data_IF_887715156749
#
_entry.id   IF_887715156749
#
_cell.length_a   1.000
_cell.length_b   1.000
_cell.length_c   1.000
_cell.angle_alpha   90.00
_cell.angle_beta   90.00
_cell.angle_gamma   90.00
#
_symmetry.space_group_name_H-M   'P 1'
#
loop_
_entity.id
_entity.type
_entity.pdbx_description
1 polymer ?
#
# COMPACT_ATOMS: atom_id res chain seq x y z
N UNK A 1 27.17 -74.62 -35.79
CA UNK A 1 27.57 -73.18 -36.42
C UNK A 1 25.98 -72.66 -37.49
N UNK A 2 24.89 -73.01 -37.26
CA UNK A 2 24.14 -72.85 -38.49
C UNK A 2 24.04 -71.00 -38.73
N UNK A 3 23.89 -71.15 -40.01
CA UNK A 3 23.61 -70.20 -40.92
C UNK A 3 22.72 -69.70 -40.74
N UNK A 4 22.14 -68.75 -40.65
CA UNK A 4 20.76 -67.99 -40.69
C UNK A 4 20.68 -67.82 -42.44
N UNK A 5 19.57 -68.60 -42.74
CA UNK A 5 19.37 -69.06 -44.38
C UNK A 5 19.17 -67.42 -44.49
N UNK A 6 19.85 -66.74 -45.32
CA UNK A 6 19.38 -65.59 -46.01
C UNK A 6 17.71 -66.06 -46.91
N UNK A 7 16.71 -64.75 -46.17
CA UNK A 7 15.14 -65.24 -46.74
C UNK A 7 14.78 -63.90 -47.46
N UNK A 8 15.55 -63.60 -48.34
CA UNK A 8 15.97 -62.50 -49.24
C UNK A 8 15.56 -62.76 -50.86
N UNK A 9 14.30 -63.24 -51.33
CA UNK A 9 14.54 -63.58 -52.28
C UNK A 9 14.75 -62.32 -53.47
N UNK A 10 16.04 -62.81 -54.43
CA UNK A 10 16.21 -61.93 -55.54
C UNK A 10 15.05 -61.20 -56.14
N UNK A 11 15.10 -59.37 -55.63
CA UNK A 11 14.64 -58.40 -56.46
C UNK A 11 14.59 -58.18 -57.94
N UNK A 12 14.37 -58.30 -59.12
CA UNK A 12 14.59 -58.05 -60.17
C UNK A 12 13.61 -56.79 -60.41
N UNK A 13 14.49 -56.16 -61.33
CA UNK A 13 14.45 -54.63 -61.80
C UNK A 13 13.51 -54.40 -62.95
N UNK A 14 12.82 -53.50 -62.96
CA UNK A 14 11.53 -53.87 -64.22
C UNK A 14 12.73 -53.59 -65.36
N UNK A 15 13.50 -53.44 -65.52
CA UNK A 15 14.37 -54.06 -66.84
C UNK A 15 15.12 -55.41 -66.99
N UNK A 16 14.59 -56.15 -65.88
CA UNK A 16 15.04 -57.69 -65.70
C UNK A 16 16.43 -58.25 -65.57
N UNK A 17 17.53 -57.33 -64.80
CA UNK A 17 18.49 -57.14 -64.06
C UNK A 17 17.88 -58.24 -62.50
N UNK A 18 18.62 -58.42 -62.41
CA UNK A 18 19.05 -59.08 -60.75
C UNK A 18 19.58 -58.38 -59.92
N UNK A 19 19.13 -57.27 -59.14
CA UNK A 19 19.63 -57.00 -57.95
C UNK A 19 20.86 -57.66 -57.50
N UNK A 20 22.24 -56.56 -57.25
CA UNK A 20 23.17 -56.94 -56.53
C UNK A 20 22.33 -57.33 -54.66
N UNK A 21 23.01 -58.49 -54.43
CA UNK A 21 22.95 -59.19 -52.97
C UNK A 21 22.29 -57.76 -51.82
N UNK A 22 21.55 -58.06 -51.17
CA UNK A 22 21.52 -57.03 -50.10
C UNK A 22 22.52 -56.45 -49.20
N UNK A 23 23.58 -56.97 -48.86
CA UNK A 23 24.30 -56.69 -47.84
C UNK A 23 25.43 -55.69 -48.90
N UNK A 24 25.50 -55.89 -50.43
CA UNK A 24 26.21 -54.40 -51.23
C UNK A 24 25.03 -52.76 -51.15
N UNK A 25 24.01 -53.21 -50.73
CA UNK A 25 22.97 -51.91 -50.77
C UNK A 25 22.95 -51.37 -49.13
N UNK A 26 23.06 -52.23 -48.29
CA UNK A 26 22.78 -52.29 -46.90
C UNK A 26 23.07 -50.67 -45.87
N UNK A 27 24.68 -51.04 -46.72
CA UNK A 27 25.62 -49.71 -46.41
C UNK A 27 25.06 -48.04 -46.64
N UNK A 28 24.71 -48.07 -47.95
CA UNK A 28 23.88 -47.13 -48.28
C UNK A 28 22.96 -46.55 -48.16
N UNK A 29 22.70 -47.86 -47.66
CA UNK A 29 20.61 -47.28 -47.23
C UNK A 29 20.86 -47.16 -46.07
N UNK A 30 21.42 -47.79 -45.35
CA UNK A 30 21.61 -47.06 -43.47
C UNK A 30 22.29 -45.96 -43.38
N UNK A 31 23.48 -45.45 -44.12
CA UNK A 31 23.68 -43.94 -44.11
C UNK A 31 22.89 -43.02 -44.83
N UNK A 32 21.80 -43.09 -45.65
CA UNK A 32 20.78 -42.32 -46.28
C UNK A 32 19.75 -42.36 -45.11
N UNK A 33 19.24 -43.23 -44.09
CA UNK A 33 18.47 -43.20 -43.25
C UNK A 33 19.23 -42.30 -42.04
N UNK A 34 19.92 -42.75 -41.49
CA UNK A 34 21.13 -42.20 -40.65
C UNK A 34 21.71 -40.66 -40.84
N UNK A 35 21.57 -40.00 -42.12
CA UNK A 35 21.91 -39.17 -42.75
C UNK A 35 20.66 -38.11 -42.23
N UNK A 36 19.13 -38.86 -43.02
CA UNK A 36 18.39 -38.07 -43.06
C UNK A 36 17.63 -37.67 -41.53
N UNK A 37 17.98 -38.97 -40.46
CA UNK A 37 17.31 -38.32 -39.15
C UNK A 37 18.16 -37.53 -38.73
N UNK A 38 19.39 -36.93 -38.68
CA UNK A 38 20.28 -36.50 -38.20
C UNK A 38 20.08 -35.03 -38.46
N UNK A 39 19.63 -35.12 -39.92
CA UNK A 39 19.45 -33.66 -40.05
C UNK A 39 17.80 -33.32 -39.82
N UNK A 40 16.87 -33.71 -39.79
CA UNK A 40 15.84 -33.79 -39.29
C UNK A 40 15.61 -33.78 -37.64
N UNK A 41 16.85 -34.03 -36.71
CA UNK A 41 16.87 -34.08 -35.35
C UNK A 41 17.18 -32.57 -35.10
N UNK A 42 18.72 -32.17 -36.21
CA UNK A 42 19.48 -31.41 -36.03
C UNK A 42 17.95 -29.79 -36.40
N UNK A 43 17.26 -29.65 -37.41
CA UNK A 43 16.62 -28.96 -37.62
C UNK A 43 15.71 -28.39 -36.41
N UNK A 44 14.65 -29.83 -36.10
CA UNK A 44 14.19 -29.41 -35.13
C UNK A 44 14.95 -28.93 -33.69
N UNK A 45 16.01 -29.53 -33.49
CA UNK A 45 16.72 -28.34 -32.48
C UNK A 45 16.91 -27.36 -32.72
N UNK A 46 17.17 -26.90 -33.79
CA UNK A 46 17.67 -25.47 -33.75
C UNK A 46 15.98 -24.64 -33.91
N UNK A 47 15.31 -25.51 -34.35
CA UNK A 47 13.44 -24.81 -34.21
C UNK A 47 13.64 -24.85 -32.93
N UNK A 48 13.56 -25.22 -31.97
CA UNK A 48 13.58 -25.56 -30.49
C UNK A 48 14.66 -24.65 -30.00
N UNK A 49 15.59 -24.27 -30.01
CA UNK A 49 17.00 -23.39 -29.35
C UNK A 49 16.46 -21.90 -29.91
N UNK A 50 15.79 -21.98 -31.12
CA UNK A 50 15.08 -20.52 -31.50
C UNK A 50 14.07 -20.10 -30.84
N UNK A 51 13.27 -20.90 -30.86
CA UNK A 51 11.75 -20.47 -30.04
C UNK A 51 11.90 -20.33 -28.29
N UNK A 52 12.80 -21.06 -27.74
CA UNK A 52 13.41 -21.06 -26.46
C UNK A 52 13.92 -19.85 -26.31
N UNK A 53 14.71 -18.95 -27.30
CA UNK A 53 15.41 -17.52 -27.20
C UNK A 53 14.44 -16.46 -27.18
N UNK A 54 13.53 -17.06 -28.07
CA UNK A 54 12.36 -15.82 -28.36
C UNK A 54 11.31 -15.84 -27.11
N UNK A 55 11.07 -16.68 -26.63
CA UNK A 55 10.26 -16.74 -25.37
C UNK A 55 11.10 -16.55 -24.37
N UNK A 56 12.38 -16.40 -23.87
CA UNK A 56 13.30 -15.89 -22.66
C UNK A 56 13.34 -14.57 -22.84
N UNK A 57 13.04 -13.99 -24.36
CA UNK A 57 13.30 -12.70 -24.38
C UNK A 57 11.77 -11.72 -24.12
N UNK A 58 10.98 -12.79 -24.79
CA UNK A 58 9.41 -12.42 -24.23
C UNK A 58 9.37 -11.94 -22.51
N UNK A 59 10.00 -13.20 -21.71
CA UNK A 59 9.73 -13.40 -20.64
C UNK A 59 10.19 -12.05 -20.08
N UNK A 60 11.42 -11.76 -20.48
CA UNK A 60 12.40 -10.75 -19.63
C UNK A 60 12.16 -8.92 -20.14
N UNK A 61 10.93 -8.88 -21.31
CA UNK A 61 10.31 -8.00 -21.31
C UNK A 61 9.22 -7.94 -20.63
N UNK A 62 8.32 -8.53 -20.48
CA UNK A 62 6.74 -8.75 -19.55
C UNK A 62 7.48 -9.06 -17.81
N UNK A 63 8.69 -9.12 -17.37
CA UNK A 63 8.98 -8.78 -16.19
C UNK A 63 10.05 -7.68 -15.75
N UNK A 64 10.46 -6.94 -16.91
CA UNK A 64 10.48 -5.30 -17.07
C UNK A 64 9.07 -4.37 -17.22
N UNK A 65 8.19 -4.72 -17.84
CA UNK A 65 7.33 -4.48 -17.81
C UNK A 65 6.37 -4.28 -16.04
N UNK A 66 5.89 -5.73 -15.86
CA UNK A 66 5.77 -5.51 -14.57
C UNK A 66 6.37 -5.13 -13.17
N UNK A 67 7.67 -4.83 -13.45
CA UNK A 67 7.92 -3.97 -12.50
C UNK A 67 8.14 -2.75 -12.54
N UNK A 68 8.29 -2.33 -13.92
CA UNK A 68 7.42 -0.65 -14.43
C UNK A 68 6.41 -0.15 -13.68
N UNK A 69 5.20 -1.32 -13.70
CA UNK A 69 3.79 -0.98 -13.12
C UNK A 69 3.90 -1.42 -12.03
N UNK A 70 4.33 -1.76 -10.92
CA UNK A 70 4.72 -1.95 -9.32
C UNK A 70 5.41 -0.36 -8.91
N UNK A 71 6.75 -0.22 -9.94
CA UNK A 71 7.40 1.41 -9.74
C UNK A 71 6.19 2.14 -9.91
N UNK A 72 5.43 2.41 -10.73
CA UNK A 72 4.42 3.26 -11.10
C UNK A 72 3.18 3.82 -9.89
N UNK A 73 2.82 2.62 -9.57
CA UNK A 73 1.65 2.23 -8.45
C UNK A 73 2.41 2.92 -7.22
N UNK A 74 3.53 2.55 -6.96
CA UNK A 74 4.44 3.12 -5.79
C UNK A 74 4.64 4.17 -5.89
N UNK A 75 4.72 5.33 -6.64
CA UNK A 75 4.97 6.36 -7.09
C UNK A 75 3.82 7.27 -6.83
N UNK A 76 2.83 6.55 -7.35
CA UNK A 76 1.77 6.74 -7.55
C UNK A 76 0.93 7.37 -6.02
N UNK A 77 1.05 6.35 -4.94
CA UNK A 77 0.49 5.81 -3.99
C UNK A 77 1.01 6.72 -3.02
N UNK A 78 2.72 7.09 -3.32
CA UNK A 78 3.19 7.84 -2.14
C UNK A 78 2.93 9.59 -2.59
N UNK A 79 3.24 9.71 -4.00
CA UNK A 79 2.71 11.03 -4.11
C UNK A 79 1.53 11.37 -3.55
N UNK A 80 -0.07 10.67 -3.53
CA UNK A 80 -0.72 10.76 -2.96
C UNK A 80 -1.13 10.74 -1.90
N UNK A 81 -0.70 10.01 -1.10
CA UNK A 81 -0.17 10.27 -0.21
C UNK A 81 0.48 11.49 0.72
N UNK A 82 1.56 11.83 0.07
CA UNK A 82 2.41 13.14 0.34
C UNK A 82 1.46 14.06 0.29
N UNK A 83 0.18 14.74 -1.07
CA UNK A 83 -0.76 15.59 -1.17
C UNK A 83 -1.46 15.37 -0.13
N UNK A 84 -2.43 14.57 0.32
CA UNK A 84 -3.05 14.23 1.30
C UNK A 84 -2.25 15.21 2.75
N UNK A 85 -1.13 14.10 2.73
CA UNK A 85 -0.23 14.86 4.38
C UNK A 85 -0.70 16.42 4.47
N UNK A 86 0.28 17.13 3.30
CA UNK A 86 -0.19 18.46 3.52
C UNK A 86 -1.41 19.37 3.49
N UNK A 87 -2.12 18.71 2.52
CA UNK A 87 -3.37 19.23 2.96
C UNK A 87 -4.22 18.95 3.97
N UNK A 88 -3.85 17.98 5.04
CA UNK A 88 -4.54 17.80 6.25
C UNK A 88 -4.02 18.52 7.31
N UNK A 89 -2.34 19.11 6.89
CA UNK A 89 -1.56 19.68 7.38
C UNK A 89 -2.09 21.30 7.69
N UNK A 90 -2.43 21.50 6.50
CA UNK A 90 -2.73 23.01 6.25
C UNK A 90 -3.97 23.26 6.53
N UNK A 91 -4.83 22.43 6.72
CA UNK A 91 -6.44 22.73 6.85
C UNK A 91 -6.39 22.51 8.93
N UNK A 92 -5.43 21.51 9.20
CA UNK A 92 -5.14 21.40 10.39
C UNK A 92 -5.03 22.73 10.95
N UNK A 93 -4.08 23.42 10.73
CA UNK A 93 -3.44 24.49 10.73
C UNK A 93 -4.08 25.99 10.85
N UNK A 94 -5.41 26.21 9.84
CA UNK A 94 -6.08 26.86 9.50
C UNK A 94 -7.16 26.80 10.77
N UNK A 95 -7.59 25.35 11.34
CA UNK A 95 -8.46 24.91 12.42
C UNK A 95 -8.11 25.58 13.79
N UNK A 96 -6.96 24.84 14.04
CA UNK A 96 -6.20 25.74 15.35
C UNK A 96 -6.42 27.08 15.48
N UNK A 97 -5.66 28.09 14.51
CA UNK A 97 -5.92 29.29 14.60
C UNK A 97 -6.93 30.16 14.22
N UNK A 98 -8.24 29.52 14.00
CA UNK A 98 -9.32 29.46 13.96
C UNK A 98 -9.62 29.72 15.64
N UNK A 99 -9.74 28.49 16.16
CA UNK A 99 -10.22 28.38 17.88
C UNK A 99 -9.55 29.01 18.17
N UNK A 100 -8.11 29.41 18.34
CA UNK A 100 -7.23 30.67 19.08
C UNK A 100 -8.25 31.79 19.07
N UNK A 101 -8.47 32.16 17.88
CA UNK A 101 -9.30 33.75 17.86
C UNK A 101 -10.36 33.40 18.26
N UNK A 102 -11.50 32.60 18.19
CA UNK A 102 -12.42 32.22 18.14
C UNK A 102 -12.68 32.42 20.01
N UNK A 103 -11.99 31.55 20.46
CA UNK A 103 -11.79 31.79 22.29
C UNK A 103 -11.26 33.27 22.77
N UNK A 104 -10.39 33.73 22.16
CA UNK A 104 -9.91 35.04 22.75
C UNK A 104 -10.85 35.73 22.47
N UNK A 105 -11.63 36.31 20.99
CA UNK A 105 -12.52 37.11 21.39
C UNK A 105 -13.97 36.92 21.77
N UNK A 106 -14.31 35.60 22.40
CA UNK A 106 -15.37 35.24 23.07
C UNK A 106 -15.01 35.96 24.78
N UNK A 107 -13.82 35.54 25.07
CA UNK A 107 -13.44 35.78 26.08
C UNK A 107 -13.22 37.48 26.52
N UNK A 108 -12.58 38.31 25.23
CA UNK A 108 -13.11 39.42 25.99
C UNK A 108 -14.71 39.94 25.59
N UNK A 109 -15.49 39.48 24.74
CA UNK A 109 -16.74 39.75 25.09
C UNK A 109 -17.71 38.93 26.10
N UNK A 110 -17.31 38.05 26.59
CA UNK A 110 -17.85 37.52 28.14
C UNK A 110 -17.12 38.26 29.06
N UNK A 111 -16.19 39.35 29.05
CA UNK A 111 -15.23 39.87 29.80
C UNK A 111 -15.95 41.60 30.24
N UNK A 112 -16.34 41.78 28.70
CA UNK A 112 -16.84 43.48 28.72
C UNK A 112 -18.83 43.09 28.83
N UNK A 113 -19.21 41.89 28.64
CA UNK A 113 -20.77 42.04 28.94
C UNK A 113 -20.91 41.67 30.84
N UNK A 114 -19.91 41.36 31.30
CA UNK A 114 -20.05 41.13 32.60
C UNK A 114 -19.80 42.84 32.87
N UNK A 115 -19.14 43.60 32.85
CA UNK A 115 -18.88 45.05 32.94
C UNK A 115 -19.79 45.74 32.81
N UNK A 116 -20.49 45.29 31.37
CA UNK A 116 -21.27 46.21 30.92
C UNK A 116 -22.75 45.89 32.04
N UNK A 117 -22.88 44.35 32.35
CA UNK A 117 -23.81 44.30 33.38
C UNK A 117 -23.79 45.06 35.14
N UNK A 118 -22.11 45.03 35.21
CA UNK A 118 -21.94 45.55 36.66
C UNK A 118 -22.09 47.07 36.60
N UNK A 119 -21.93 47.99 35.39
CA UNK A 119 -22.06 49.24 35.21
C UNK A 119 -23.63 49.26 35.14
N UNK A 120 -24.43 48.28 34.34
CA UNK A 120 -26.29 48.72 34.79
C UNK A 120 -26.66 48.27 36.01
N UNK A 121 -26.17 47.63 36.68
CA UNK A 121 -26.24 47.61 38.28
C UNK A 121 -26.18 48.72 39.15
N UNK A 122 -24.75 49.26 39.09
CA UNK A 122 -24.52 50.25 39.44
C UNK A 122 -25.44 51.42 39.48
N UNK A 123 -26.02 51.62 38.28
CA UNK A 123 -26.88 52.94 37.55
C UNK A 123 -27.99 52.69 38.84
N UNK A 124 -28.49 51.58 38.38
CA UNK A 124 -29.84 51.13 39.08
C UNK A 124 -29.63 51.30 40.73
N UNK A 125 -28.67 51.45 41.30
CA UNK A 125 -28.17 50.97 43.00
C UNK A 125 -28.05 52.81 43.02
N UNK A 126 -27.53 53.39 42.07
CA UNK A 126 -27.75 55.26 42.05
C UNK A 126 -28.84 55.27 42.25
N UNK A 127 -29.78 55.24 41.12
CA UNK A 127 -31.40 55.52 41.09
C UNK A 127 -31.82 54.91 42.61
N UNK A 128 -31.73 54.00 43.00
CA UNK A 128 -32.24 53.75 44.48
C UNK A 128 -31.87 54.03 45.84
N UNK A 129 -30.95 55.01 45.76
CA UNK A 129 -30.12 55.53 46.98
C UNK A 129 -30.53 56.90 46.39
N UNK A 130 -30.85 57.57 45.99
CA UNK A 130 -31.31 58.78 45.97
C UNK A 130 -32.68 59.37 45.99
N UNK A 131 -33.01 59.77 46.55
CA UNK A 131 -34.19 61.19 46.64
C UNK A 131 -34.00 62.40 47.04
N UNK A 132 -32.94 62.88 48.03
CA UNK A 132 -32.31 64.10 47.41
C UNK A 132 -31.47 65.26 48.12
N UNK A 133 -29.93 64.78 47.42
CA UNK A 133 -29.07 65.07 46.98
C UNK A 133 -28.36 65.57 46.00
N UNK A 134 -27.61 66.94 45.51
CA UNK A 134 -27.66 67.24 44.16
C UNK A 134 -26.24 66.46 43.50
N UNK A 135 -25.19 65.51 44.21
CA UNK A 135 -23.89 65.73 44.51
C UNK A 135 -23.78 64.62 42.75
N UNK A 136 -24.73 63.59 43.01
CA UNK A 136 -23.81 62.49 42.01
C UNK A 136 -24.18 62.43 40.41
N UNK A 137 -24.81 63.73 39.89
CA UNK A 137 -25.22 63.97 38.49
C UNK A 137 -24.08 63.89 37.76
N UNK A 138 -22.74 64.03 38.03
CA UNK A 138 -21.25 63.94 37.64
C UNK A 138 -21.10 62.56 36.85
N UNK A 139 -21.47 61.78 38.36
CA UNK A 139 -21.23 60.35 38.34
C UNK A 139 -21.95 59.70 37.60
N UNK A 140 -23.66 59.72 37.88
CA UNK A 140 -24.17 59.32 36.95
C UNK A 140 -24.26 59.48 35.25
N UNK A 141 -23.55 60.57 34.82
CA UNK A 141 -23.34 61.01 33.15
C UNK A 141 -21.94 60.13 32.81
N UNK A 142 -20.77 59.78 34.14
CA UNK A 142 -19.29 59.48 33.73
C UNK A 142 -20.18 58.15 33.29
N UNK A 143 -20.53 57.34 34.30
CA UNK A 143 -21.29 56.11 34.50
C UNK A 143 -21.75 55.61 33.00
N UNK A 144 -22.94 56.69 32.66
CA UNK A 144 -23.77 56.41 31.54
C UNK A 144 -23.01 56.76 30.23
N UNK A 145 -21.89 57.07 30.00
CA UNK A 145 -21.21 57.44 28.79
C UNK A 145 -19.87 56.33 28.98
N UNK A 146 -19.21 56.14 30.13
CA UNK A 146 -18.80 54.58 30.20
C UNK A 146 -19.55 53.08 29.61
N UNK A 147 -20.62 53.65 29.76
CA UNK A 147 -21.60 52.16 29.40
C UNK A 147 -21.99 52.03 28.13
N UNK A 148 -22.15 53.74 27.35
CA UNK A 148 -22.39 53.07 26.06
C UNK A 148 -21.04 53.19 25.28
N UNK A 149 -19.88 53.38 25.74
CA UNK A 149 -18.56 52.92 25.14
C UNK A 149 -18.32 51.28 25.25
N UNK A 150 -18.54 50.95 26.39
CA UNK A 150 -18.54 49.29 26.72
C UNK A 150 -19.55 48.74 25.50
N UNK A 151 -20.83 49.31 25.55
CA UNK A 151 -21.62 48.43 24.32
C UNK A 151 -21.33 48.68 22.73
N UNK A 152 -20.92 49.71 22.63
CA UNK A 152 -20.33 50.41 21.53
C UNK A 152 -18.78 48.88 20.76
N UNK A 153 -18.15 49.35 21.99
CA UNK A 153 -17.00 48.33 22.03
C UNK A 153 -17.36 46.59 21.66
N UNK A 154 -18.10 46.20 22.54
CA UNK A 154 -19.03 45.03 22.73
C UNK A 154 -19.34 44.55 20.50
N UNK A 155 -20.13 45.71 20.60
CA UNK A 155 -20.84 46.03 19.14
C UNK A 155 -20.06 45.69 18.39
N UNK A 156 -18.68 46.23 18.43
CA UNK A 156 -17.37 46.34 17.21
C UNK A 156 -16.99 45.09 16.99
N UNK A 157 -16.96 43.83 18.31
CA UNK A 157 -16.19 42.76 17.92
C UNK A 157 -16.94 41.62 16.82
N UNK A 158 -15.83 41.41 16.56
CA UNK A 158 -16.03 40.37 15.45
C UNK A 158 -16.80 39.46 15.71
N UNK A 159 -17.94 39.73 14.70
CA UNK A 159 -18.68 38.12 15.23
C UNK A 159 -17.94 37.05 14.64
N UNK A 160 -17.58 35.60 15.40
CA UNK A 160 -17.25 34.66 15.06
C UNK A 160 -17.75 34.05 13.90
N UNK A 161 -16.60 34.02 13.29
CA UNK A 161 -17.09 33.14 11.37
C UNK A 161 -16.53 31.61 11.62
N UNK A 162 -15.88 31.43 13.04
CA UNK A 162 -15.52 30.02 13.09
C UNK A 162 -16.60 29.11 14.08
N UNK A 163 -17.03 27.87 12.36
CA UNK A 163 -17.80 27.22 12.97
C UNK A 163 -16.95 25.75 12.66
N UNK A 164 -16.93 25.24 13.94
CA UNK A 164 -15.88 23.94 14.21
C UNK A 164 -16.90 22.63 13.19
N UNK A 165 -18.58 22.84 13.28
CA UNK A 165 -18.81 21.67 11.98
C UNK A 165 -18.39 22.07 10.12
N UNK A 166 -18.34 22.69 9.77
CA UNK A 166 -17.51 23.19 8.97
C UNK A 166 -16.15 22.38 8.84
N UNK A 167 -15.35 21.79 9.11
CA UNK A 167 -14.20 21.34 9.33
C UNK A 167 -14.56 19.48 9.39
N UNK A 168 -15.35 19.35 10.45
CA UNK A 168 -16.12 18.10 10.76
C UNK A 168 -16.38 17.41 9.13
N UNK A 169 -16.97 18.61 8.10
CA UNK A 169 -17.50 17.80 6.77
C UNK A 169 -16.28 17.74 6.24
N UNK A 170 -15.25 18.37 6.50
CA UNK A 170 -13.79 18.46 5.26
C UNK A 170 -12.56 16.62 6.07
N UNK A 171 -13.21 16.19 7.15
CA UNK A 171 -12.82 14.89 7.71
C UNK A 171 -13.60 13.76 7.34
N UNK A 172 -14.73 14.26 7.11
CA UNK A 172 -15.88 13.24 6.65
C UNK A 172 -16.04 12.94 5.18
N UNK A 173 -15.62 14.04 4.71
CA UNK A 173 -15.87 14.08 3.21
C UNK A 173 -14.70 13.23 2.78
N UNK A 174 -15.54 11.71 2.18
CA UNK A 174 -14.91 11.10 1.38
C UNK A 174 -14.16 11.74 0.39
N UNK A 175 -12.73 11.25 -0.29
CA UNK A 175 -12.66 11.55 -1.36
C UNK A 175 -13.22 11.44 -3.10
N UNK A 176 -13.34 12.24 -3.54
CA UNK A 176 -14.85 11.52 -5.10
C UNK A 176 -13.57 10.75 -5.70
N UNK A 177 -14.63 9.35 -5.54
CA UNK A 177 -14.18 8.32 -6.22
C UNK A 177 -13.29 8.26 -7.62
N UNK A 178 -13.93 9.69 -8.59
CA UNK A 178 -13.20 10.42 -9.43
C UNK A 178 -11.42 10.33 -9.41
N UNK A 179 -11.17 10.73 -8.14
CA UNK A 179 -9.40 11.01 -8.02
C UNK A 179 -8.93 9.54 -7.74
N UNK A 180 -9.94 8.51 -7.17
CA UNK A 180 -8.91 6.85 -7.00
C UNK A 180 -8.99 6.20 -8.33
N UNK A 181 -7.55 6.32 -8.89
CA UNK A 181 -7.22 5.25 -10.11
C UNK A 181 -7.48 4.06 -9.93
N UNK A 182 -8.71 3.93 -9.40
CA UNK A 182 -9.07 2.09 -9.00
C UNK A 182 -10.18 1.96 -10.61
N UNK A 183 -9.95 2.64 -11.56
CA UNK A 183 -10.45 1.80 -12.56
C UNK A 183 -10.21 0.58 -13.25
N UNK A 184 -9.06 0.27 -12.39
CA UNK A 184 -8.44 -0.91 -13.50
C UNK A 184 -9.60 -2.64 -13.13
N UNK A 185 -10.09 -1.92 -11.78
CA UNK A 185 -11.11 -3.14 -10.98
C UNK A 185 -12.56 -3.18 -12.45
N UNK A 186 -12.29 -3.88 -13.45
CA UNK A 186 -13.74 -3.91 -14.40
C UNK A 186 -14.26 -4.72 -13.22
N UNK A 187 -15.90 -4.78 -13.37
CA UNK A 187 -16.78 -5.73 -12.75
C UNK A 187 -16.85 -7.02 -13.47
N UNK A 188 -16.25 -8.27 -12.96
CA UNK A 188 -16.03 -9.38 -13.50
C UNK A 188 -17.63 -9.59 -13.43
N UNK A 189 -18.52 -9.90 -14.41
CA UNK A 189 -19.81 -10.25 -14.40
C UNK A 189 -20.11 -11.29 -13.75
N UNK A 190 -20.86 -11.62 -12.91
CA UNK A 190 -21.58 -12.73 -12.24
C UNK A 190 -21.56 -13.86 -13.01
N UNK A 191 -21.44 -14.17 -13.99
CA UNK A 191 -22.36 -15.67 -14.91
C UNK A 191 -21.53 -16.94 -13.75
N UNK A 192 -22.60 -17.71 -13.09
CA UNK A 192 -22.68 -18.17 -12.43
C UNK A 192 -22.01 -19.70 -12.83
N UNK A 193 -20.56 -20.13 -12.46
CA UNK A 193 -20.33 -21.79 -12.83
C UNK A 193 -19.93 -22.08 -11.95
N UNK A 194 -21.31 -23.45 -11.48
CA UNK A 194 -21.31 -24.56 -10.19
C UNK A 194 -19.99 -25.04 -9.72
N UNK A 195 -20.37 -25.24 -8.23
CA UNK A 195 -19.52 -25.92 -6.95
C UNK A 195 -19.38 -27.13 -7.93
N UNK A 196 -18.30 -27.23 -7.96
CA UNK A 196 -17.62 -28.76 -8.13
C UNK A 196 -17.17 -29.48 -7.64
N UNK A 197 -18.01 -30.83 -7.15
CA UNK A 197 -18.19 -31.87 -6.16
C UNK A 197 -16.95 -31.96 -6.06
N UNK A 198 -15.97 -32.05 -4.82
CA UNK A 198 -14.94 -33.18 -4.37
C UNK A 198 -15.73 -34.75 -4.57
N UNK A 199 -14.48 -35.19 -5.27
CA UNK A 199 -14.56 -37.61 -4.88
C UNK A 199 -14.17 -37.48 -3.24
N UNK A 200 -15.05 -38.21 -2.97
CA UNK A 200 -14.96 -38.99 -1.54
C UNK A 200 -13.84 -39.47 -1.59
N UNK A 201 -13.21 -39.90 -0.13
CA UNK A 201 -12.06 -40.73 0.10
C UNK A 201 -12.97 -41.81 0.06
N UNK A 202 -12.08 -42.81 0.10
CA UNK A 202 -12.75 -44.21 0.40
C UNK A 202 -12.37 -44.73 1.83
N UNK A 203 -13.23 -45.21 2.92
CA UNK A 203 -13.71 -45.49 4.36
C UNK A 203 -12.52 -46.83 4.20
N UNK A 204 -11.49 -46.81 5.28
CA UNK A 204 -11.02 -47.65 5.31
C UNK A 204 -11.71 -48.15 6.84
N UNK A 205 -11.82 -49.85 7.12
CA UNK A 205 -12.21 -50.29 8.70
C UNK A 205 -11.21 -50.68 10.01
N UNK A 206 -11.05 -50.42 10.60
CA UNK A 206 -9.57 -50.87 11.67
C UNK A 206 -10.27 -52.25 12.66
N UNK A 207 -8.69 -53.07 12.21
CA UNK A 207 -8.86 -54.36 12.58
C UNK A 207 -7.51 -54.79 12.53
N UNK A 208 -6.52 -54.71 13.77
CA UNK A 208 -5.67 -54.58 14.53
C UNK A 208 -4.59 -56.10 14.56
N UNK A 209 -3.29 -56.12 13.95
CA UNK A 209 -2.40 -57.02 14.87
C UNK A 209 -0.96 -56.88 15.06
N UNK A 210 -0.61 -56.73 16.04
CA UNK A 210 0.58 -56.58 16.95
C UNK A 210 1.20 -57.45 16.38
N UNK A 211 2.68 -57.09 15.96
CA UNK A 211 4.20 -57.56 16.33
C UNK A 211 5.47 -56.66 16.62
N UNK A 212 6.19 -56.28 17.49
CA UNK A 212 7.14 -56.02 18.11
C UNK A 212 7.93 -55.83 17.70
N UNK A 213 9.52 -54.97 17.83
CA UNK A 213 10.62 -55.44 18.18
C UNK A 213 11.61 -54.04 17.45
N UNK A 214 12.22 -54.13 18.80
CA UNK A 214 13.43 -53.01 18.49
C UNK A 214 13.64 -51.70 18.04
N UNK A 215 13.41 -50.78 19.43
CA UNK A 215 14.84 -50.36 19.87
C UNK A 215 16.54 -49.33 19.62
N UNK A 216 16.56 -48.21 20.45
CA UNK A 216 17.55 -47.18 20.30
C UNK A 216 17.69 -46.30 19.32
N UNK A 217 17.78 -44.94 20.34
CA UNK A 217 18.67 -44.43 21.09
C UNK A 217 18.99 -43.37 21.16
N UNK A 218 19.17 -42.47 22.08
CA UNK A 218 19.86 -41.11 22.85
C UNK A 218 20.12 -40.36 22.06
N UNK A 219 18.96 -39.21 21.98
CA UNK A 219 19.43 -37.49 22.45
C UNK A 219 20.58 -37.52 23.93
N UNK A 220 21.56 -36.54 23.56
CA UNK A 220 21.08 -35.54 24.47
C UNK A 220 22.20 -34.00 23.43
N UNK A 221 21.41 -33.27 23.71
CA UNK A 221 22.18 -31.67 24.60
C UNK A 221 23.23 -31.25 24.40
N UNK A 222 23.67 -29.81 23.45
CA UNK A 222 24.37 -28.81 24.65
C UNK A 222 23.85 -27.64 24.25
N UNK A 223 24.48 -26.56 24.77
CA UNK A 223 23.94 -24.89 24.32
C UNK A 223 25.23 -24.27 25.33
N UNK A 224 25.36 -23.18 25.65
CA UNK A 224 26.18 -22.28 25.36
C UNK A 224 27.71 -21.52 25.66
N UNK A 225 28.20 -20.97 25.02
CA UNK A 225 29.28 -20.02 25.45
C UNK A 225 29.43 -18.61 24.63
N UNK A 226 29.15 -17.14 25.15
CA UNK A 226 29.93 -16.12 25.98
C UNK A 226 30.49 -15.91 25.05
N UNK A 227 30.68 -13.80 25.08
CA UNK A 227 31.18 -13.26 25.95
C UNK A 227 32.17 -12.39 24.62
N UNK A 228 32.74 -11.12 24.39
CA UNK A 228 32.27 -10.24 25.36
C UNK A 228 32.64 -8.64 24.18
N UNK A 229 32.26 -7.63 23.96
CA UNK A 229 32.52 -6.56 25.23
C UNK A 229 32.25 -5.27 25.05
N UNK A 230 31.41 -4.63 25.48
CA UNK A 230 31.13 -3.08 25.76
C UNK A 230 32.34 -2.14 26.12
N UNK A 231 32.49 -0.73 26.54
CA UNK A 231 31.58 1.12 26.37
C UNK A 231 32.34 1.64 26.03
N UNK A 232 31.30 2.65 25.92
CA UNK A 232 32.07 3.95 25.11
C UNK A 232 33.10 4.96 26.15
N UNK A 233 33.80 5.90 25.71
CA UNK A 233 33.86 6.80 26.18
C UNK A 233 33.88 8.29 25.14
N UNK A 234 33.32 9.29 25.66
CA UNK A 234 33.19 10.69 25.24
C UNK A 234 34.42 11.45 25.25
N UNK A 235 34.82 12.35 24.71
CA UNK A 235 35.21 13.57 24.52
C UNK A 235 34.34 14.89 23.77
N UNK A 236 33.99 16.22 24.47
CA UNK A 236 33.65 17.28 23.88
C UNK A 236 34.79 18.08 23.93
N UNK A 237 35.01 19.13 22.78
CA UNK A 237 35.63 19.93 22.68
C UNK A 237 34.53 21.18 22.03
N UNK A 238 34.54 21.89 22.77
CA UNK A 238 33.38 23.34 22.73
C UNK A 238 34.26 24.76 22.20
N UNK A 239 34.42 25.53 21.05
CA UNK A 239 34.82 26.92 20.81
C UNK A 239 34.30 27.67 19.61
N UNK A 240 33.47 28.68 20.30
CA UNK A 240 32.72 29.85 19.51
C UNK A 240 32.99 31.14 19.39
N UNK A 241 33.08 32.15 18.96
CA UNK A 241 32.95 32.53 17.33
C UNK A 241 33.91 33.78 17.71
N UNK A 242 34.04 34.33 16.79
CA UNK A 242 34.56 36.00 16.32
C UNK A 242 33.95 36.59 15.35
N UNK A 243 32.63 37.07 15.93
CA UNK A 243 32.63 38.97 14.63
C UNK A 243 33.14 39.55 15.51
N UNK A 244 33.68 41.27 14.72
CA UNK A 244 32.54 42.15 14.15
C UNK A 244 32.45 42.11 12.91
#
# INVERSE_FOLDING_TARGET
>A
MEKEGSVFRCFKTRSGLILPEFDKWRPAIRERYLLHAHHSSRGRLHESESSADALNNQLIELRAKYNAITKLRDSELARSASKARKEVKGRGMELIQGAIRFIQTEKVKSDLESDIKEHESNLILLDQIHDDDFSEVKERSELASSLSEKKNRLAALPASSFNPQDFAEFFTESPPLSESGLDWAGPSETEGVVLSEVPAAPKVIPGDVCTAVNEQGTSPEQVPAKEADGNPTTEVEVEVPADP
#
